data_IF_461111880640
#
_entry.id   IF_461111880640
#
_cell.length_a   1.000
_cell.length_b   1.000
_cell.length_c   1.000
_cell.angle_alpha   90.00
_cell.angle_beta   90.00
_cell.angle_gamma   90.00
#
_symmetry.space_group_name_H-M   'P 1'
#
loop_
_entity.id
_entity.type
_entity.pdbx_description
1 polymer ?
#
# COMPACT_ATOMS: atom_id res chain seq x y z
N UNK A 1 9.23 -17.08 -4.21
CA UNK A 1 9.38 -17.84 -3.16
C UNK A 1 10.03 -19.45 -3.40
N UNK A 2 9.88 -19.82 -4.63
CA UNK A 2 10.34 -21.64 -4.98
C UNK A 2 12.21 -21.43 -5.61
N UNK A 3 12.74 -20.31 -5.63
CA UNK A 3 14.19 -19.74 -5.87
C UNK A 3 14.48 -19.44 -5.16
N UNK A 4 13.64 -18.77 -3.77
CA UNK A 4 14.92 -18.26 -2.87
C UNK A 4 14.57 -19.21 -1.32
N UNK A 5 13.81 -19.90 -1.16
CA UNK A 5 13.92 -21.35 -0.90
C UNK A 5 15.15 -22.80 -1.29
N UNK A 6 15.47 -22.28 -2.05
CA UNK A 6 16.46 -23.12 -2.91
C UNK A 6 17.82 -22.60 -2.47
N UNK A 7 18.10 -21.28 -2.38
CA UNK A 7 19.04 -20.69 -1.99
C UNK A 7 19.75 -21.15 -0.53
N UNK A 8 18.52 -21.48 0.30
CA UNK A 8 18.71 -21.38 2.00
C UNK A 8 19.22 -23.19 1.72
N UNK A 9 18.77 -23.89 0.69
CA UNK A 9 19.27 -25.22 0.77
C UNK A 9 20.35 -25.81 -0.13
N UNK A 10 21.03 -24.39 -0.64
CA UNK A 10 22.17 -24.56 -1.61
C UNK A 10 21.78 -24.89 -2.87
N UNK A 11 20.55 -24.99 -3.25
CA UNK A 11 20.29 -25.70 -4.95
C UNK A 11 20.31 -24.70 -5.66
N UNK A 12 19.79 -23.40 -5.16
CA UNK A 12 20.04 -21.97 -6.39
C UNK A 12 21.15 -21.39 -5.75
N UNK A 13 21.98 -20.53 -6.79
CA UNK A 13 22.43 -19.37 -6.37
C UNK A 13 22.16 -18.05 -6.24
N UNK A 14 22.54 -17.18 -5.99
CA UNK A 14 21.62 -15.61 -5.66
C UNK A 14 21.57 -15.15 -6.91
N UNK A 15 22.55 -15.20 -7.98
CA UNK A 15 22.34 -14.87 -9.69
C UNK A 15 20.37 -15.84 -10.02
N UNK A 16 21.01 -16.82 -9.97
CA UNK A 16 19.24 -17.46 -10.64
C UNK A 16 17.73 -17.12 -9.55
N UNK A 17 18.46 -16.61 -8.11
CA UNK A 17 17.09 -15.87 -7.35
C UNK A 17 17.05 -14.55 -7.93
N UNK A 18 18.40 -13.76 -8.73
CA UNK A 18 17.58 -12.50 -9.36
C UNK A 18 16.67 -12.62 -10.41
N UNK A 19 17.91 -13.69 -11.63
CA UNK A 19 17.11 -13.89 -12.50
C UNK A 19 15.38 -14.45 -12.51
N UNK A 20 15.02 -14.92 -11.32
CA UNK A 20 13.68 -15.47 -11.47
C UNK A 20 13.06 -13.91 -10.79
N UNK A 21 13.14 -13.25 -9.53
CA UNK A 21 12.57 -11.76 -9.88
C UNK A 21 13.12 -11.13 -10.94
N UNK A 22 13.55 -11.09 -11.59
CA UNK A 22 13.78 -10.04 -13.22
C UNK A 22 12.37 -10.49 -13.81
N UNK A 23 12.30 -12.23 -14.07
CA UNK A 23 11.21 -12.78 -14.23
C UNK A 23 9.99 -12.24 -14.67
N UNK A 24 9.78 -12.77 -12.95
CA UNK A 24 8.66 -12.32 -12.23
C UNK A 24 7.96 -10.67 -12.39
N UNK A 25 9.31 -9.85 -12.00
CA UNK A 25 8.82 -8.83 -12.55
C UNK A 25 8.17 -8.57 -13.92
N UNK A 26 9.09 -8.54 -14.82
CA UNK A 26 8.31 -8.21 -16.01
C UNK A 26 7.33 -9.02 -16.62
N UNK A 27 6.86 -9.99 -16.27
CA UNK A 27 5.28 -11.45 -16.26
C UNK A 27 4.33 -10.34 -15.51
N UNK A 28 4.68 -9.20 -14.61
CA UNK A 28 3.72 -8.45 -13.53
C UNK A 28 3.40 -7.33 -14.24
N UNK A 29 4.60 -6.79 -14.95
CA UNK A 29 4.43 -5.77 -15.91
C UNK A 29 3.49 -5.75 -16.92
N UNK A 30 3.82 -6.53 -17.86
CA UNK A 30 2.87 -7.42 -18.44
C UNK A 30 1.15 -7.59 -18.44
N UNK A 31 1.61 -8.14 -16.93
CA UNK A 31 -0.44 -8.15 -16.77
C UNK A 31 -1.07 -6.58 -16.48
N UNK A 32 -0.01 -5.58 -15.84
CA UNK A 32 -0.62 -4.21 -15.58
C UNK A 32 -0.63 -3.95 -16.84
N UNK A 33 0.16 -3.91 -17.93
CA UNK A 33 0.18 -2.97 -19.17
C UNK A 33 -1.21 -3.90 -20.34
N UNK A 34 -1.69 -5.10 -19.65
CA UNK A 34 -2.52 -5.76 -20.62
C UNK A 34 -3.88 -5.09 -20.01
N UNK A 35 -4.03 -4.97 -18.52
CA UNK A 35 -5.24 -4.73 -18.37
C UNK A 35 -5.85 -3.22 -18.37
N UNK A 36 -4.55 -2.23 -18.73
CA UNK A 36 -4.32 -0.87 -19.69
C UNK A 36 -4.45 0.11 -18.27
N UNK A 37 -3.64 -0.15 -16.84
CA UNK A 37 -3.45 0.47 -15.76
C UNK A 37 -2.80 2.06 -15.27
N UNK A 38 -3.36 2.50 -15.09
CA UNK A 38 -2.19 4.61 -15.34
C UNK A 38 -1.49 4.39 -14.47
N UNK A 39 -1.31 3.44 -13.98
CA UNK A 39 -0.22 3.56 -12.67
C UNK A 39 0.46 2.42 -12.37
N UNK A 40 1.98 2.47 -12.31
CA UNK A 40 2.61 1.39 -12.66
C UNK A 40 3.24 0.73 -11.42
N UNK A 41 3.19 -0.48 -10.62
CA UNK A 41 4.36 -1.18 -9.46
C UNK A 41 5.02 -2.05 -9.54
N UNK A 42 6.02 -2.53 -8.48
CA UNK A 42 6.93 -3.31 -8.58
C UNK A 42 6.41 -4.42 -7.74
N UNK A 43 5.35 -4.31 -6.91
CA UNK A 43 4.32 -4.44 -5.63
C UNK A 43 5.13 -5.36 -4.67
N UNK A 44 6.17 -4.52 -4.70
CA UNK A 44 7.40 -4.99 -3.28
C UNK A 44 7.65 -6.38 -3.72
N UNK A 45 7.81 -6.54 -4.68
CA UNK A 45 8.40 -8.26 -5.39
C UNK A 45 9.74 -8.57 -4.85
N UNK A 46 10.44 -7.59 -4.44
CA UNK A 46 11.59 -8.22 -3.85
C UNK A 46 11.72 -8.39 -2.38
N UNK A 47 10.57 -7.33 -1.47
CA UNK A 47 10.60 -7.16 -0.42
C UNK A 47 10.13 -8.79 0.23
N UNK A 48 10.85 -9.11 1.68
CA UNK A 48 10.15 -10.33 2.36
C UNK A 48 8.90 -10.06 3.25
N UNK A 49 8.92 -8.44 3.25
CA UNK A 49 7.91 -8.05 4.57
C UNK A 49 7.60 -6.97 4.14
N UNK A 50 6.70 -5.82 4.64
CA UNK A 50 6.85 -4.08 4.27
C UNK A 50 7.50 -3.40 4.92
N UNK A 51 8.39 -4.21 6.33
CA UNK A 51 9.14 -2.92 6.80
C UNK A 51 10.55 -4.16 6.82
N UNK A 52 10.70 -4.78 6.21
CA UNK A 52 12.46 -5.77 6.55
C UNK A 52 13.42 -4.19 5.84
N UNK A 53 12.84 -3.98 4.65
CA UNK A 53 14.39 -3.05 3.33
C UNK A 53 14.17 -1.94 4.34
N UNK A 54 13.00 -1.09 5.23
CA UNK A 54 13.58 0.19 5.71
C UNK A 54 13.71 -0.12 7.25
N UNK A 55 13.71 -1.14 7.89
CA UNK A 55 14.58 -1.68 9.14
C UNK A 55 15.82 -1.99 9.17
N UNK A 56 16.04 -2.82 7.75
CA UNK A 56 17.96 -2.98 7.17
C UNK A 56 18.58 -1.52 7.10
N UNK A 57 17.52 -0.82 6.68
CA UNK A 57 18.52 0.67 5.90
C UNK A 57 18.48 1.56 7.07
N UNK A 58 17.97 1.25 8.15
CA UNK A 58 17.82 2.23 10.08
C UNK A 58 18.59 1.28 10.55
N UNK A 59 19.20 0.28 10.07
CA UNK A 59 19.88 -0.40 11.14
C UNK A 59 19.63 -1.45 12.53
N UNK A 60 18.10 -1.17 12.06
CA UNK A 60 17.72 -1.69 13.16
C UNK A 60 17.42 -3.52 13.38
N UNK A 61 17.74 -3.88 14.44
CA UNK A 61 17.46 -5.44 14.85
C UNK A 61 16.26 -5.60 14.41
N UNK A 62 15.42 -6.90 13.48
CA UNK A 62 14.21 -7.45 13.64
C UNK A 62 14.50 -8.71 14.91
N UNK A 63 13.01 -8.88 15.13
CA UNK A 63 12.83 -10.06 15.96
C UNK A 63 12.26 -11.38 14.99
N UNK A 64 11.50 -12.42 16.15
CA UNK A 64 11.16 -13.00 15.79
C UNK A 64 9.88 -12.87 14.77
N UNK A 65 9.56 -13.98 13.95
CA UNK A 65 8.10 -14.49 12.90
C UNK A 65 7.11 -13.66 13.60
N UNK A 66 6.37 -12.86 13.14
CA UNK A 66 4.78 -12.18 13.88
C UNK A 66 4.34 -12.91 12.62
N UNK A 67 3.13 -13.08 12.63
CA UNK A 67 1.71 -13.50 11.82
C UNK A 67 1.20 -12.17 11.73
N UNK A 68 0.98 -11.75 10.22
CA UNK A 68 0.43 -10.43 10.04
C UNK A 68 -1.29 -10.72 9.84
N UNK A 69 -1.77 -9.74 10.88
CA UNK A 69 -2.84 -9.88 11.24
C UNK A 69 -3.61 -11.86 11.73
N UNK A 70 -4.76 -11.84 10.97
CA UNK A 70 -5.44 -12.98 11.00
C UNK A 70 -4.97 -14.04 10.24
N UNK A 71 -4.28 -13.96 8.82
CA UNK A 71 -4.33 -14.51 7.73
C UNK A 71 -2.35 -15.30 8.04
N UNK A 72 -1.51 -16.17 6.96
CA UNK A 72 -1.03 -16.87 6.88
C UNK A 72 0.49 -16.64 6.16
N UNK A 73 0.34 -15.01 6.17
CA UNK A 73 1.76 -13.78 5.99
C UNK A 73 2.10 -13.87 7.76
N UNK A 74 3.46 -13.55 6.82
CA UNK A 74 4.55 -13.02 8.27
C UNK A 74 5.24 -12.12 8.00
N UNK A 75 5.65 -11.58 9.19
CA UNK A 75 6.68 -10.37 9.24
C UNK A 75 7.66 -10.54 10.23
N UNK A 76 8.96 -9.75 10.52
CA UNK A 76 9.34 -10.17 11.23
C UNK A 76 9.90 -8.18 11.97
N UNK A 77 9.42 -8.34 13.08
CA UNK A 77 8.67 -7.00 13.40
C UNK A 77 10.25 -6.48 13.90
N UNK A 78 10.00 -5.20 13.42
CA UNK A 78 12.05 -4.42 14.08
C UNK A 78 11.64 -4.22 15.10
N UNK A 79 12.58 -3.88 16.16
CA UNK A 79 13.23 -3.79 17.01
C UNK A 79 13.62 -2.06 17.25
N UNK A 80 12.89 -1.42 17.77
CA UNK A 80 12.93 0.62 18.15
C UNK A 80 13.62 0.37 19.37
N UNK A 81 15.28 1.16 19.15
CA UNK A 81 16.04 1.23 20.38
C UNK A 81 15.25 2.40 21.05
N UNK A 82 16.66 3.08 21.74
CA UNK A 82 16.20 4.76 22.14
C UNK A 82 15.99 5.92 21.43
N UNK A 83 16.31 5.29 20.34
CA UNK A 83 15.70 6.38 19.00
C UNK A 83 15.57 5.99 18.06
N UNK A 84 15.15 6.35 16.78
CA UNK A 84 14.84 5.70 15.41
C UNK A 84 15.83 6.46 14.58
N UNK A 85 17.00 5.80 13.83
CA UNK A 85 18.17 6.17 13.32
C UNK A 85 17.23 7.50 12.00
N UNK A 86 17.97 8.07 11.86
CA UNK A 86 18.28 8.68 10.65
C UNK A 86 18.40 7.63 9.28
N UNK A 87 18.02 7.98 8.26
CA UNK A 87 18.20 7.20 7.27
C UNK A 87 18.79 8.30 6.02
N UNK A 88 20.09 8.17 5.74
CA UNK A 88 20.95 8.39 4.24
C UNK A 88 20.44 8.22 2.75
N UNK A 89 20.11 6.92 2.87
CA UNK A 89 19.78 6.34 1.51
C UNK A 89 18.81 5.17 1.78
N UNK A 90 18.14 5.26 0.51
CA UNK A 90 17.02 4.14 0.06
C UNK A 90 17.37 3.16 -0.93
N UNK A 91 18.20 3.83 -1.53
CA UNK A 91 18.62 3.30 -3.15
C UNK A 91 18.12 1.87 -3.44
N UNK A 92 18.31 1.06 -2.13
CA UNK A 92 17.86 -0.30 -2.78
C UNK A 92 16.07 -0.92 -2.31
N UNK A 93 15.46 0.29 -2.30
CA UNK A 93 13.79 0.19 -2.46
C UNK A 93 13.44 0.64 -3.88
N UNK A 94 14.10 1.43 -4.38
CA UNK A 94 13.79 2.17 -5.38
C UNK A 94 13.42 1.41 -6.33
N UNK A 95 11.66 0.94 -7.29
CA UNK A 95 11.33 0.05 -8.32
C UNK A 95 12.64 0.38 -9.63
N UNK A 96 12.56 -0.69 -9.79
CA UNK A 96 13.49 -1.51 -11.23
C UNK A 96 12.91 -0.71 -12.06
N UNK A 97 14.21 -0.30 -13.54
CA UNK A 97 13.06 1.05 -14.81
C UNK A 97 12.78 -0.27 -15.47
N UNK A 98 12.76 -1.11 -15.26
CA UNK A 98 11.33 -2.28 -16.04
C UNK A 98 10.22 -1.62 -15.57
N UNK A 99 9.74 -1.24 -14.45
CA UNK A 99 8.47 -0.70 -14.12
C UNK A 99 8.18 0.67 -15.03
N UNK A 100 6.90 0.78 -15.86
CA UNK A 100 6.75 1.78 -16.18
C UNK A 100 6.37 3.00 -15.44
N UNK A 101 6.47 4.57 -16.19
CA UNK A 101 5.96 5.72 -15.16
C UNK A 101 4.20 5.53 -15.75
N UNK A 102 3.84 6.36 -15.25
CA UNK A 102 3.71 6.79 -13.93
C UNK A 102 4.18 5.67 -12.79
N UNK A 103 5.07 5.84 -11.69
CA UNK A 103 5.00 4.73 -10.81
C UNK A 103 4.27 5.16 -9.29
N UNK A 104 4.12 3.92 -8.46
CA UNK A 104 3.13 3.61 -7.43
C UNK A 104 4.40 3.19 -6.59
N UNK A 105 4.80 3.72 -5.43
CA UNK A 105 5.34 3.16 -4.56
C UNK A 105 4.81 3.04 -3.10
N UNK A 106 5.38 1.62 -2.48
CA UNK A 106 3.86 0.83 -1.22
C UNK A 106 4.93 1.19 -0.04
N UNK A 107 4.78 2.19 0.74
CA UNK A 107 5.17 1.94 2.16
C UNK A 107 4.38 1.84 2.95
N UNK A 108 4.79 1.14 4.29
CA UNK A 108 4.11 1.19 5.68
C UNK A 108 2.95 2.37 6.25
N UNK A 109 2.21 2.57 6.50
CA UNK A 109 2.02 3.78 6.80
C UNK A 109 2.79 3.82 8.48
N UNK A 110 3.11 5.59 9.05
CA UNK A 110 3.93 5.83 10.36
C UNK A 110 3.28 5.29 11.54
N UNK A 111 1.67 4.76 11.38
CA UNK A 111 0.57 4.47 12.69
C UNK A 111 0.96 3.02 12.50
N UNK A 112 1.26 2.10 11.09
CA UNK A 112 1.00 0.83 10.80
C UNK A 112 2.60 0.30 11.43
N UNK A 113 3.44 0.93 10.77
CA UNK A 113 4.71 0.96 11.17
C UNK A 113 5.11 0.78 13.00
N UNK A 114 4.62 1.77 13.55
CA UNK A 114 4.95 1.71 15.01
C UNK A 114 4.57 1.04 15.90
N UNK A 115 2.92 0.62 15.64
CA UNK A 115 1.93 -0.58 16.12
C UNK A 115 2.87 -2.14 16.23
N UNK A 116 3.29 -2.14 15.27
CA UNK A 116 4.21 -3.48 14.20
C UNK A 116 5.48 -3.68 14.71
N UNK A 117 6.40 -2.30 15.34
CA UNK A 117 7.90 -2.53 15.92
C UNK A 117 7.45 -3.00 17.21
N UNK A 118 8.82 -3.69 18.23
CA UNK A 118 9.00 -3.37 19.15
C UNK A 118 9.90 -2.55 19.41
N UNK A 119 9.20 -2.08 20.60
CA UNK A 119 9.57 -0.60 21.42
C UNK A 119 9.11 -0.43 22.72
N UNK A 120 9.80 -0.10 23.65
CA UNK A 120 9.68 0.35 25.15
C UNK A 120 9.43 2.00 25.37
N UNK A 121 9.10 2.32 24.30
CA UNK A 121 8.48 3.90 24.25
C UNK A 121 7.09 4.18 24.26
N UNK A 122 7.24 5.45 24.17
CA UNK A 122 5.40 6.04 23.85
C UNK A 122 6.05 5.90 22.15
N UNK A 123 4.76 5.24 21.73
CA UNK A 123 4.27 4.83 20.62
C UNK A 123 3.87 6.06 19.36
N UNK A 124 3.35 7.37 19.89
CA UNK A 124 3.50 8.05 19.67
C UNK A 124 4.20 8.97 19.12
N UNK A 125 5.26 9.36 19.68
CA UNK A 125 6.74 9.41 19.80
C UNK A 125 7.57 8.96 18.99
N UNK A 126 7.77 7.51 19.12
CA UNK A 126 8.27 6.51 18.11
C UNK A 126 7.56 7.12 16.25
N UNK A 127 6.56 6.90 16.83
CA UNK A 127 5.27 7.17 15.44
C UNK A 127 5.88 8.33 14.30
N UNK A 128 6.62 9.30 15.13
CA UNK A 128 6.70 10.78 14.70
C UNK A 128 8.12 10.54 14.12
N UNK A 129 9.19 9.71 15.22
CA UNK A 129 10.43 9.53 14.64
C UNK A 129 10.81 8.66 13.73
N UNK A 130 9.63 7.90 13.51
CA UNK A 130 9.57 6.78 12.10
C UNK A 130 9.17 7.85 10.93
N UNK A 131 8.42 8.67 10.98
CA UNK A 131 7.87 9.54 10.13
C UNK A 131 8.97 10.48 9.27
N UNK A 132 9.58 11.02 10.25
CA UNK A 132 10.86 11.83 10.24
C UNK A 132 11.94 11.50 9.94
N UNK A 133 12.80 10.17 10.04
CA UNK A 133 13.74 9.55 10.18
C UNK A 133 14.03 8.75 9.08
N UNK A 134 12.54 8.07 8.71
CA UNK A 134 12.85 6.95 8.06
C UNK A 134 11.73 7.21 6.74
N UNK A 135 10.41 7.03 7.06
CA UNK A 135 9.52 7.24 5.87
C UNK A 135 9.53 8.48 5.04
N UNK A 136 9.85 9.59 5.61
CA UNK A 136 10.12 10.62 4.22
C UNK A 136 11.45 10.86 3.95
N UNK A 137 12.32 10.26 4.25
CA UNK A 137 13.24 10.47 2.97
C UNK A 137 13.31 9.22 2.22
N UNK A 138 12.82 8.27 2.52
CA UNK A 138 12.37 7.03 1.66
C UNK A 138 11.46 7.63 0.97
N UNK A 139 10.34 8.60 1.50
CA UNK A 139 8.93 9.00 0.36
C UNK A 139 10.03 9.96 -0.60
N UNK A 140 10.95 10.72 -0.30
CA UNK A 140 11.71 11.36 -1.37
C UNK A 140 12.39 11.10 -2.08
N UNK A 141 12.80 10.02 -1.85
CA UNK A 141 14.03 9.23 -2.78
C UNK A 141 12.95 8.59 -3.58
N UNK A 142 12.06 7.74 -3.31
CA UNK A 142 11.27 7.17 -4.46
C UNK A 142 10.65 8.25 -4.96
N UNK A 143 10.30 9.47 -4.76
CA UNK A 143 9.60 10.53 -5.47
C UNK A 143 11.08 10.82 -6.34
N UNK A 144 11.62 11.24 -6.41
CA UNK A 144 13.03 11.29 -6.89
C UNK A 144 13.56 10.36 -8.27
N UNK A 145 13.06 9.17 -7.57
CA UNK A 145 12.87 8.09 -9.09
C UNK A 145 12.05 8.18 -9.37
N UNK A 146 10.68 8.87 -10.00
CA UNK A 146 9.94 8.71 -10.79
C UNK A 146 8.48 8.08 -10.20
N UNK A 147 8.46 7.98 -8.56
CA UNK A 147 7.16 7.77 -8.82
C UNK A 147 6.34 8.97 -7.88
N UNK A 148 4.96 8.89 -8.95
CA UNK A 148 4.25 9.89 -8.76
C UNK A 148 2.94 9.86 -7.55
N UNK A 149 3.14 8.27 -7.08
CA UNK A 149 2.07 8.75 -5.89
C UNK A 149 2.74 7.41 -4.72
N UNK A 150 2.92 7.83 -3.52
CA UNK A 150 3.06 7.30 -2.57
C UNK A 150 2.37 6.67 -1.56
N UNK A 151 1.72 5.29 -1.41
CA UNK A 151 0.75 4.54 -1.29
C UNK A 151 1.25 3.83 0.24
N UNK A 152 0.90 4.26 1.35
CA UNK A 152 1.04 3.95 3.08
C UNK A 152 -0.59 3.20 2.92
N UNK A 153 0.58 1.91 3.41
CA UNK A 153 -0.65 0.88 3.74
C UNK A 153 -0.99 0.68 4.93
N UNK A 154 -2.15 0.66 5.48
CA UNK A 154 -2.61 0.95 7.33
C UNK A 154 -3.58 0.17 7.64
N UNK A 155 -3.26 -1.15 7.47
CA UNK A 155 -4.36 -2.56 7.82
C UNK A 155 -4.48 -2.28 9.44
N UNK A 156 -3.70 -1.80 10.03
CA UNK A 156 -3.79 -2.02 11.98
C UNK A 156 -5.18 -0.84 12.01
N UNK A 157 -5.50 0.45 10.91
CA UNK A 157 -6.38 1.18 11.28
C UNK A 157 -7.85 0.29 10.81
N UNK A 158 -7.80 -0.47 9.93
CA UNK A 158 -9.18 -1.24 9.53
C UNK A 158 -9.57 -2.22 10.30
N UNK A 159 -8.46 -2.74 10.83
CA UNK A 159 -8.48 -4.06 11.41
C UNK A 159 -8.73 -3.50 13.09
N UNK A 160 -8.30 -2.80 13.61
CA UNK A 160 -8.09 -2.48 15.50
C UNK A 160 -8.88 -1.05 15.48
N UNK A 161 -8.71 0.12 14.22
CA UNK A 161 -8.96 1.13 14.72
C UNK A 161 -7.91 1.92 15.35
N UNK A 162 -8.65 3.31 15.34
CA UNK A 162 -7.24 3.95 16.33
C UNK A 162 -7.46 4.75 17.29
N UNK A 163 -7.11 4.37 18.43
CA UNK A 163 -7.60 6.12 19.71
C UNK A 163 -7.73 7.22 20.12
N UNK A 164 -8.45 7.31 19.93
CA UNK A 164 -8.62 9.34 19.75
C UNK A 164 -6.97 10.22 20.26
N UNK A 165 -6.52 9.39 21.18
CA UNK A 165 -5.41 10.11 21.69
C UNK A 165 -3.69 10.37 20.76
N UNK A 166 -4.17 8.57 19.59
CA UNK A 166 -3.39 9.04 18.97
C UNK A 166 -3.19 9.92 17.23
N UNK A 167 -4.82 10.16 17.30
CA UNK A 167 -5.27 10.75 15.99
C UNK A 167 -4.21 12.25 15.69
N UNK A 168 -3.82 12.75 16.42
CA UNK A 168 -3.37 14.23 16.81
C UNK A 168 -1.58 13.81 16.15
N UNK A 169 -1.45 13.03 16.47
CA UNK A 169 0.28 12.44 16.57
C UNK A 169 0.36 11.89 14.50
N UNK A 170 -0.85 10.96 14.48
CA UNK A 170 -0.90 10.40 12.95
C UNK A 170 -1.24 11.46 11.96
N UNK A 171 -1.67 12.39 12.40
CA UNK A 171 -2.06 13.51 11.50
C UNK A 171 -0.64 14.38 10.99
N UNK A 172 0.41 14.57 11.97
CA UNK A 172 1.30 15.31 12.18
C UNK A 172 2.37 14.39 11.45
N UNK A 173 2.36 13.15 11.73
CA UNK A 173 3.43 12.23 11.18
C UNK A 173 3.37 12.32 9.82
N UNK A 174 1.95 12.05 8.82
CA UNK A 174 1.44 12.41 7.54
C UNK A 174 1.85 13.31 6.81
N UNK A 175 1.30 14.20 7.59
CA UNK A 175 1.92 15.85 6.75
C UNK A 175 3.43 16.08 7.24
N UNK A 176 4.29 15.43 8.01
CA UNK A 176 5.66 14.98 7.66
C UNK A 176 6.33 14.62 6.26
N UNK A 177 5.43 13.78 6.03
CA UNK A 177 5.52 12.72 4.25
C UNK A 177 5.12 13.57 3.48
N UNK A 178 3.72 13.73 3.47
CA UNK A 178 3.02 13.92 2.18
C UNK A 178 3.58 15.78 2.25
N UNK A 179 3.88 16.99 3.50
CA UNK A 179 4.71 18.21 2.85
C UNK A 179 5.81 17.96 2.12
N UNK A 180 6.77 16.50 2.35
CA UNK A 180 8.39 16.75 1.98
C UNK A 180 8.44 16.39 -0.03
N UNK A 181 7.32 16.04 -0.48
CA UNK A 181 7.47 15.35 -1.66
C UNK A 181 6.23 15.99 -2.36
N UNK A 182 6.20 16.01 -3.87
CA UNK A 182 5.28 16.24 -4.97
C UNK A 182 4.91 15.18 -5.21
N UNK A 183 5.00 14.10 -5.00
CA UNK A 183 4.57 12.61 -5.25
C UNK A 183 2.75 12.54 -4.40
N UNK A 184 2.04 11.97 -4.84
CA UNK A 184 0.54 11.79 -4.23
C UNK A 184 0.79 10.96 -3.31
N UNK A 185 0.59 11.66 -1.56
CA UNK A 185 0.60 10.92 -0.87
C UNK A 185 -0.72 9.90 -0.23
N UNK A 186 -0.64 8.56 -0.31
CA UNK A 186 -2.07 8.31 -0.39
C UNK A 186 -2.14 7.31 0.92
N UNK A 187 -3.12 7.42 2.13
CA UNK A 187 -3.36 6.29 3.38
C UNK A 187 -4.48 5.31 2.83
N UNK A 188 -3.96 4.24 2.68
CA UNK A 188 -5.11 3.10 2.00
C UNK A 188 -4.71 2.46 3.91
N UNK A 189 -6.60 2.37 3.87
CA UNK A 189 -7.27 1.44 5.11
C UNK A 189 -7.74 0.13 4.61
N UNK A 190 -7.05 -0.79 4.87
CA UNK A 190 -7.79 -2.21 4.58
C UNK A 190 -8.04 -3.17 5.87
N UNK A 191 -8.65 -4.05 5.56
CA UNK A 191 -8.54 -5.32 6.48
C UNK A 191 -10.37 -4.92 7.21
N UNK A 192 -10.86 -4.30 6.90
CA UNK A 192 -11.60 -3.51 8.06
C UNK A 192 -12.78 -2.29 7.31
N UNK A 193 -13.62 -2.41 8.35
CA UNK A 193 -14.54 -1.43 8.24
C UNK A 193 -14.32 0.12 8.45
N UNK A 194 -13.89 0.84 7.51
CA UNK A 194 -13.83 2.19 7.59
C UNK A 194 -14.56 3.37 7.98
N UNK A 195 -15.90 3.06 8.05
CA UNK A 195 -17.26 4.01 8.39
C UNK A 195 -17.39 4.91 9.55
N UNK A 196 -16.65 4.11 10.84
CA UNK A 196 -16.72 4.80 12.00
C UNK A 196 -15.69 5.76 11.69
N UNK A 197 -14.68 5.59 10.96
CA UNK A 197 -13.49 6.87 11.15
C UNK A 197 -13.23 7.90 9.79
N UNK A 198 -14.72 7.94 8.93
CA UNK A 198 -14.45 8.20 7.55
C UNK A 198 -14.79 10.20 7.82
N UNK A 199 -15.17 10.31 8.93
CA UNK A 199 -15.08 11.90 9.13
C UNK A 199 -13.91 12.46 9.30
N UNK A 200 -13.43 11.37 10.02
CA UNK A 200 -11.73 11.95 10.64
C UNK A 200 -10.50 11.54 9.11
N UNK A 201 -10.95 10.43 8.58
CA UNK A 201 -9.97 10.31 7.59
C UNK A 201 -10.22 10.96 6.09
N UNK A 202 -11.50 11.97 5.89
CA UNK A 202 -11.32 11.99 4.73
C UNK A 202 -10.73 13.74 5.23
N UNK A 203 -10.15 13.83 6.41
CA UNK A 203 -9.52 15.49 6.64
C UNK A 203 -8.15 15.26 6.49
N UNK A 204 -7.61 13.99 6.24
CA UNK A 204 -6.15 13.94 7.03
C UNK A 204 -4.95 15.02 6.17
N UNK A 205 -4.39 14.99 6.33
CA UNK A 205 -2.96 15.92 5.80
C UNK A 205 -2.39 14.67 4.74
N UNK A 206 -3.36 14.20 3.43
CA UNK A 206 -2.43 13.26 2.57
C UNK A 206 -3.84 13.63 1.68
N UNK A 207 -3.35 13.41 0.01
CA UNK A 207 -3.74 13.72 -1.38
C UNK A 207 -4.78 12.68 -1.26
N UNK A 208 -5.26 11.62 -0.45
CA UNK A 208 -6.00 10.76 -0.91
C UNK A 208 -6.05 9.47 0.17
N UNK A 209 -7.53 9.14 0.37
CA UNK A 209 -7.29 8.21 1.16
C UNK A 209 -8.06 7.04 1.30
N UNK A 210 -7.64 5.28 0.81
CA UNK A 210 -8.21 4.20 0.08
C UNK A 210 -9.35 3.49 1.62
N UNK A 211 -9.91 2.93 0.88
CA UNK A 211 -10.69 2.50 2.13
C UNK A 211 -11.04 0.85 1.17
N UNK A 212 -11.40 0.08 2.14
CA UNK A 212 -12.08 -1.67 1.64
C UNK A 212 -13.16 -1.62 1.54
N UNK A 213 -13.58 -1.21 0.25
CA UNK A 213 -14.86 -1.28 0.27
C UNK A 213 -15.74 -3.03 0.15
N UNK A 214 -14.96 -4.04 0.48
CA UNK A 214 -15.72 -5.20 1.00
C UNK A 214 -16.06 -5.19 2.07
N UNK A 215 -15.77 -4.71 2.93
CA UNK A 215 -15.47 -4.36 4.56
C UNK A 215 -16.56 -3.20 4.99
N UNK A 216 -16.32 -1.69 4.12
CA UNK A 216 -17.03 -0.78 4.28
C UNK A 216 -18.49 -0.32 3.22
N UNK A 217 -18.99 -0.20 4.08
CA UNK A 217 -20.91 -0.14 3.35
C UNK A 217 -20.33 1.21 2.25
N UNK A 218 -20.43 0.70 1.18
CA UNK A 218 -20.89 2.36 0.25
C UNK A 218 -21.03 3.35 0.59
N UNK A 219 -22.36 3.23 0.76
CA UNK A 219 -23.22 4.29 1.32
C UNK A 219 -22.64 4.68 2.26
N UNK A 220 -21.60 4.47 3.07
CA UNK A 220 -21.46 5.03 4.38
C UNK A 220 -20.23 6.22 4.29
N UNK A 221 -19.36 5.98 2.92
CA UNK A 221 -18.48 7.12 2.42
C UNK A 221 -18.97 8.21 2.82
N UNK A 222 -20.40 8.99 2.71
CA UNK A 222 -21.06 10.70 2.39
C UNK A 222 -20.33 11.43 1.34
N UNK A 223 -20.42 12.58 1.80
CA UNK A 223 -20.13 13.54 0.83
C UNK A 223 -19.22 14.66 1.36
N UNK A 224 -18.70 15.33 1.02
CA UNK A 224 -17.71 16.28 1.23
C UNK A 224 -16.25 16.38 1.61
N UNK A 225 -15.96 14.96 0.70
CA UNK A 225 -14.62 14.41 -0.09
C UNK A 225 -13.36 16.09 -0.23
N UNK A 226 -12.84 16.54 0.63
CA UNK A 226 -11.94 17.66 0.25
C UNK A 226 -11.04 17.06 -0.38
N UNK A 227 -10.84 15.45 -0.46
CA UNK A 227 -9.13 15.12 -0.81
C UNK A 227 -9.63 14.13 -1.84
N UNK A 228 -8.73 13.10 -2.45
CA UNK A 228 -9.37 12.01 -3.14
C UNK A 228 -9.57 11.02 -2.50
N UNK A 229 -10.16 9.91 -3.28
CA UNK A 229 -10.22 8.36 -2.85
C UNK A 229 -10.22 7.49 -3.56
N UNK A 230 -9.56 6.67 -2.81
CA UNK A 230 -8.62 5.46 -3.51
C UNK A 230 -10.06 4.04 -2.81
N UNK A 231 -10.72 3.69 -4.34
CA UNK A 231 -11.74 2.65 -3.78
C UNK A 231 -11.13 1.70 -3.84
N UNK A 232 -11.09 0.49 -2.80
CA UNK A 232 -10.41 -0.72 -3.16
C UNK A 232 -11.68 -1.53 -3.33
N UNK A 233 -12.01 -1.99 -4.59
CA UNK A 233 -13.45 -2.81 -4.82
C UNK A 233 -12.75 -4.11 -5.47
N UNK A 234 -11.51 -4.65 -5.75
CA UNK A 234 -11.57 -5.81 -5.61
C UNK A 234 -11.42 -6.42 -4.60
N UNK A 235 -11.33 -7.50 -3.90
CA UNK A 235 -11.48 -8.56 -2.91
C UNK A 235 -9.96 -9.14 -3.11
N UNK A 236 -9.17 -8.85 -2.40
CA UNK A 236 -7.48 -9.06 -2.24
C UNK A 236 -7.84 -10.24 -1.17
N UNK A 237 -8.90 -11.22 -0.88
CA UNK A 237 -9.04 -12.16 0.49
C UNK A 237 -9.73 -13.19 -0.07
N UNK A 238 -10.57 -12.92 -1.12
CA UNK A 238 -11.39 -13.72 -1.91
C UNK A 238 -10.71 -14.58 -3.50
N UNK A 239 -11.12 -16.24 -3.53
CA UNK A 239 -10.37 -16.00 -5.14
C UNK A 239 -11.41 -15.91 -5.88
N UNK A 240 -12.71 -15.75 -5.70
CA UNK A 240 -13.92 -15.56 -6.93
C UNK A 240 -13.25 -14.16 -7.54
N UNK A 241 -13.62 -14.11 -8.36
CA UNK A 241 -12.74 -13.17 -9.46
C UNK A 241 -14.12 -12.12 -9.92
N UNK A 242 -14.42 -11.07 -9.81
CA UNK A 242 -15.61 -10.41 -10.00
C UNK A 242 -15.84 -10.27 -11.52
N UNK A 243 -17.04 -9.37 -11.54
CA UNK A 243 -17.30 -9.10 -13.19
C UNK A 243 -16.96 -7.35 -13.25
N UNK A 244 -16.23 -7.52 -14.45
CA UNK A 244 -15.88 -5.83 -14.71
C UNK A 244 -16.96 -4.55 -14.80
N UNK A 245 -18.03 -5.49 -15.11
CA UNK A 245 -19.73 -4.66 -15.30
C UNK A 245 -19.99 -4.07 -13.54
N UNK A 246 -19.87 -5.32 -12.61
CA UNK A 246 -20.53 -5.01 -10.89
C UNK A 246 -19.20 -3.94 -10.63
N UNK A 247 -18.06 -4.35 -10.93
CA UNK A 247 -16.98 -2.90 -10.79
C UNK A 247 -17.03 -1.60 -11.24
N UNK A 248 -17.37 -1.40 -12.34
CA UNK A 248 -17.73 0.00 -12.92
C UNK A 248 -19.14 0.44 -12.51
N UNK A 249 -19.75 -0.33 -11.96
CA UNK A 249 -21.19 0.47 -11.32
C UNK A 249 -20.59 0.75 -10.16
N UNK A 250 -19.94 -0.14 -8.97
CA UNK A 250 -19.53 0.34 -8.06
C UNK A 250 -18.74 1.40 -7.96
N UNK A 251 -17.71 1.80 -8.62
CA UNK A 251 -16.96 2.86 -8.92
C UNK A 251 -17.62 4.02 -9.25
N UNK A 252 -18.70 3.78 -10.10
CA UNK A 252 -19.84 4.79 -10.73
C UNK A 252 -20.70 5.45 -9.56
N UNK A 253 -21.02 4.82 -8.68
CA UNK A 253 -21.79 5.08 -7.65
C UNK A 253 -20.70 5.90 -6.39
N UNK A 254 -19.86 5.46 -6.20
CA UNK A 254 -18.98 5.79 -5.49
C UNK A 254 -18.90 7.42 -6.13
N UNK A 255 -18.28 7.76 -7.56
CA UNK A 255 -18.01 8.79 -7.91
C UNK A 255 -19.22 9.71 -7.79
N UNK A 256 -20.39 9.27 -7.61
CA UNK A 256 -21.24 10.42 -7.55
C UNK A 256 -22.08 10.49 -6.37
N UNK A 257 -21.63 9.44 -5.42
CA UNK A 257 -22.35 9.52 -4.31
C UNK A 257 -21.41 10.88 -3.49
N UNK A 258 -19.85 10.42 -3.92
CA UNK A 258 -19.00 11.18 -2.81
C UNK A 258 -18.46 12.51 -3.49
N UNK A 259 -18.58 12.53 -4.55
CA UNK A 259 -17.93 13.65 -5.49
C UNK A 259 -16.66 14.39 -5.03
N UNK A 260 -15.78 13.21 -4.95
CA UNK A 260 -14.64 13.39 -4.59
C UNK A 260 -13.88 13.92 -5.62
N UNK A 261 -12.75 14.71 -5.81
CA UNK A 261 -12.03 15.43 -6.77
C UNK A 261 -11.36 14.42 -7.62
N UNK A 262 -10.53 13.24 -6.91
CA UNK A 262 -10.15 12.47 -7.69
C UNK A 262 -10.33 10.98 -7.20
N UNK A 263 -10.77 9.98 -7.77
CA UNK A 263 -11.09 8.57 -7.38
C UNK A 263 -10.22 7.57 -8.31
N UNK A 264 -9.36 7.05 -7.19
CA UNK A 264 -8.60 5.87 -8.03
C UNK A 264 -9.58 4.71 -7.48
N UNK A 265 -9.26 3.69 -8.36
CA UNK A 265 -9.59 1.91 -8.21
C UNK A 265 -8.35 0.99 -7.77
N UNK A 266 -8.53 0.38 -6.92
CA UNK A 266 -7.69 -0.56 -6.47
C UNK A 266 -8.56 -2.02 -5.66
N UNK A 267 -7.44 -2.80 -5.30
CA UNK A 267 -7.75 -3.83 -4.19
C UNK A 267 -8.10 -3.38 -3.15
N UNK A 268 -9.08 -4.10 -2.65
CA UNK A 268 -9.28 -3.87 -0.98
C UNK A 268 -8.08 -4.02 0.00
N UNK A 269 -7.32 -5.22 -0.52
CA UNK A 269 -5.73 -4.81 0.27
C UNK A 269 -4.78 -5.95 -0.79
N UNK A 270 -3.63 -5.97 -0.01
CA UNK A 270 -2.75 -6.92 -0.97
C UNK A 270 -2.96 -8.12 -1.80
N UNK A 271 -2.95 -8.23 -3.01
CA UNK A 271 -3.02 -9.51 -3.63
C UNK A 271 -2.38 -10.58 -3.65
N UNK A 272 -0.91 -10.71 -2.96
CA UNK A 272 -0.15 -11.30 -2.00
C UNK A 272 -0.81 -12.63 -1.81
N UNK A 273 -1.88 -12.95 -0.39
CA UNK A 273 -2.49 -13.52 -0.33
C UNK A 273 -3.21 -14.74 -1.05
N UNK A 274 -3.59 -14.53 -2.51
CA UNK A 274 -4.05 -14.95 -3.64
C UNK A 274 -2.91 -16.10 -4.57
N UNK A 275 -3.88 -17.08 -5.20
CA UNK A 275 -2.61 -17.53 -6.47
C UNK A 275 -2.58 -16.74 -7.20
N UNK A 276 -1.40 -17.04 -8.01
CA UNK A 276 -0.63 -15.78 -9.06
C UNK A 276 -2.11 -15.56 -10.22
N UNK A 277 -2.31 -16.65 -10.52
CA UNK A 277 -3.31 -16.67 -11.64
C UNK A 277 -4.26 -16.35 -11.16
N UNK A 278 -5.12 -16.07 -9.86
CA UNK A 278 -6.69 -15.30 -9.64
C UNK A 278 -6.16 -13.79 -9.81
N UNK A 279 -4.93 -13.35 -8.72
CA UNK A 279 -4.17 -12.62 -8.93
C UNK A 279 -4.17 -11.53 -9.95
N UNK A 280 -3.76 -12.02 -11.02
CA UNK A 280 -3.33 -11.51 -12.67
C UNK A 280 -4.45 -11.13 -13.08
N UNK A 281 -5.90 -12.20 -13.24
CA UNK A 281 -6.91 -11.95 -13.49
C UNK A 281 -7.61 -11.08 -13.06
N UNK A 282 -7.97 -10.43 -11.60
CA UNK A 282 -8.49 -9.59 -10.63
C UNK A 282 -7.50 -8.06 -11.03
N UNK A 283 -6.55 -8.01 -11.60
CA UNK A 283 -5.85 -6.90 -12.02
C UNK A 283 -6.49 -6.84 -13.77
N UNK A 284 -6.54 -8.12 -14.24
CA UNK A 284 -7.47 -7.40 -16.24
C UNK A 284 -9.07 -6.77 -15.52
N UNK A 285 -9.45 -7.48 -14.76
CA UNK A 285 -11.12 -7.09 -13.81
C UNK A 285 -11.27 -5.16 -13.85
N UNK A 286 -10.23 -5.01 -12.55
CA UNK A 286 -9.81 -3.67 -12.31
C UNK A 286 -9.63 -2.86 -13.36
N UNK A 287 -8.93 -3.51 -14.34
CA UNK A 287 -8.47 -2.57 -15.39
C UNK A 287 -9.63 -2.28 -16.62
N UNK A 288 -10.08 -3.05 -16.85
CA UNK A 288 -11.94 -3.46 -17.42
C UNK A 288 -12.32 -3.08 -16.95
N UNK A 289 -12.84 -2.26 -15.94
CA UNK A 289 -13.84 -1.37 -15.03
C UNK A 289 -13.38 -0.36 -14.71
N UNK A 290 -12.42 0.23 -15.11
CA UNK A 290 -11.59 1.85 -15.19
C UNK A 290 -12.09 2.09 -16.79
N UNK A 291 -11.67 1.07 -17.64
CA UNK A 291 -11.84 1.53 -18.96
C UNK A 291 -13.41 1.43 -19.16
N UNK A 292 -14.51 1.03 -18.62
CA UNK A 292 -15.79 1.18 -18.74
C UNK A 292 -16.29 2.41 -18.02
N UNK A 293 -15.51 3.39 -17.17
CA UNK A 293 -16.61 4.10 -16.55
C UNK A 293 -15.51 5.54 -17.71
N UNK A 294 -14.50 5.41 -18.48
CA UNK A 294 -14.24 6.59 -18.93
C UNK A 294 -14.51 6.40 -20.45
N UNK A 295 -15.61 5.13 -20.96
CA UNK A 295 -16.74 5.40 -22.43
C UNK A 295 -17.61 6.13 -21.70
N UNK A 296 -18.02 6.80 -22.89
CA UNK A 296 -19.26 7.72 -22.50
C UNK A 296 -20.76 7.39 -22.55
N UNK A 297 -21.19 7.11 -22.09
CA UNK A 297 -22.69 6.24 -22.46
C UNK A 297 -22.94 6.62 -23.79
N UNK A 298 -22.81 5.84 -24.76
CA UNK A 298 -23.75 6.13 -25.78
C UNK A 298 -25.32 5.74 -25.43
N UNK A 299 -25.88 6.84 -25.38
CA UNK A 299 -27.36 6.57 -25.07
C UNK A 299 -28.17 6.35 -26.84
#
# INVERSE_FOLDING_TARGET
MAATRGVERGRVTAAEVDDAYCGDLADLVRVQREAGLDLFSDVLLRWQDIFRPLAEAAGMRTNVLTRWFDNNAFYRAPEIGDTVPVVDSFDHIVPDPIVPEPRVATLPSPYLFSRMAVAQRDRNQVMLELAANVLRPAAQQLAAAGCTLIHLQDPWLGFFGIEAADRAALEQALGVISSAVDAHVVLHVSFGDAGPQLDWLRRLPVHAVGVDLVETDINSLGTDWEIGLVAGCIDGRSSVVESPEAIADALQHVAESTQTPMLYASSSCELELLPRTVADRKVLVLGAAAQRLREPVTS
#
